data_IF_640056334215
#
_entry.id   IF_640056334215
#
_cell.length_a   1.000
_cell.length_b   1.000
_cell.length_c   1.000
_cell.angle_alpha   90.00
_cell.angle_beta   90.00
_cell.angle_gamma   90.00
#
_symmetry.space_group_name_H-M   'P 1'
#
loop_
_entity.id
_entity.type
_entity.pdbx_description
1 polymer ?
#
# COMPACT_ATOMS: atom_id res chain seq x y z
N UNK A 1 46.49 -26.73 12.53
CA UNK A 1 45.24 -25.58 13.13
C UNK A 1 45.10 -26.65 14.59
N UNK A 2 44.69 -25.93 15.55
CA UNK A 2 44.31 -27.07 16.81
C UNK A 2 42.61 -27.10 16.47
N UNK A 3 41.93 -27.73 16.94
CA UNK A 3 40.24 -28.18 17.14
C UNK A 3 39.58 -26.66 17.61
N UNK A 4 40.59 -25.81 18.59
CA UNK A 4 39.59 -24.72 18.80
C UNK A 4 39.78 -23.35 17.94
N UNK A 5 40.60 -23.56 17.17
CA UNK A 5 41.18 -22.72 16.11
C UNK A 5 39.77 -22.92 14.90
N UNK A 6 39.72 -24.27 14.40
CA UNK A 6 38.91 -24.59 13.31
C UNK A 6 37.96 -24.19 13.71
N UNK A 7 37.11 -24.45 15.14
CA UNK A 7 36.22 -24.20 15.42
C UNK A 7 35.28 -22.88 15.45
N UNK A 8 36.46 -21.89 16.11
CA UNK A 8 36.66 -20.21 15.87
C UNK A 8 36.43 -19.94 14.24
N UNK A 9 37.38 -20.31 13.61
CA UNK A 9 37.28 -20.04 12.17
C UNK A 9 35.65 -20.16 11.58
N UNK A 10 35.45 -21.53 12.05
CA UNK A 10 33.90 -21.93 11.14
C UNK A 10 32.96 -21.45 11.81
N UNK A 11 32.89 -20.85 13.24
CA UNK A 11 31.71 -19.82 13.69
C UNK A 11 32.18 -18.70 13.26
N UNK A 12 33.13 -17.91 12.86
CA UNK A 12 33.52 -16.51 12.05
C UNK A 12 32.88 -17.12 10.58
N UNK A 13 33.17 -17.83 9.78
CA UNK A 13 32.80 -17.82 8.25
C UNK A 13 31.06 -18.11 8.11
N UNK A 14 30.65 -18.92 9.52
CA UNK A 14 28.86 -19.22 9.44
C UNK A 14 28.30 -18.04 10.14
N UNK A 15 28.60 -16.80 10.30
CA UNK A 15 27.88 -15.70 11.02
C UNK A 15 27.05 -14.53 10.38
N UNK A 16 26.74 -15.32 8.84
CA UNK A 16 25.95 -14.91 8.42
C UNK A 16 24.48 -15.76 8.74
N UNK A 17 24.49 -16.97 9.71
CA UNK A 17 23.29 -17.88 9.83
C UNK A 17 22.68 -17.11 11.19
N UNK A 18 21.74 -17.87 11.46
CA UNK A 18 21.10 -18.05 12.76
C UNK A 18 22.11 -18.92 14.06
N UNK A 19 22.33 -17.91 15.17
CA UNK A 19 23.03 -19.06 15.82
C UNK A 19 23.14 -20.01 16.05
N UNK A 20 21.56 -20.62 16.25
CA UNK A 20 20.80 -22.01 16.73
C UNK A 20 21.72 -22.93 15.75
N UNK A 21 21.96 -22.53 13.92
CA UNK A 21 22.28 -23.59 13.01
C UNK A 21 23.72 -23.06 13.07
N UNK A 22 23.99 -22.23 13.60
CA UNK A 22 25.86 -22.43 13.76
C UNK A 22 26.26 -23.08 15.00
N UNK A 23 25.81 -23.20 16.46
CA UNK A 23 25.74 -23.69 17.06
C UNK A 23 25.76 -25.50 16.75
N UNK A 24 24.56 -26.02 15.91
CA UNK A 24 24.62 -27.00 15.26
C UNK A 24 25.63 -27.68 14.48
N UNK A 25 25.63 -26.53 13.87
CA UNK A 25 27.03 -27.38 12.23
C UNK A 25 28.43 -27.48 13.73
N UNK A 26 29.01 -26.18 14.25
CA UNK A 26 29.81 -26.43 15.37
C UNK A 26 29.86 -27.86 15.70
N UNK A 27 28.59 -28.56 16.96
CA UNK A 27 28.50 -29.48 17.47
C UNK A 27 29.08 -30.35 17.05
N UNK A 28 28.29 -30.74 15.39
CA UNK A 28 28.77 -31.81 14.33
C UNK A 28 29.96 -31.93 14.37
N UNK A 29 30.62 -30.84 13.98
CA UNK A 29 32.36 -31.25 13.60
C UNK A 29 32.96 -31.47 14.47
N UNK A 30 32.33 -30.77 15.78
CA UNK A 30 33.34 -31.28 17.18
C UNK A 30 33.24 -32.64 17.49
N UNK A 31 32.00 -33.18 17.19
CA UNK A 31 31.54 -35.00 17.33
C UNK A 31 32.49 -35.30 16.16
N UNK A 32 32.54 -35.18 15.03
CA UNK A 32 33.37 -35.95 13.94
C UNK A 32 34.80 -35.44 14.24
N UNK A 33 35.83 -34.57 15.05
CA UNK A 33 36.76 -34.69 15.17
C UNK A 33 37.43 -35.33 16.90
N UNK A 34 36.21 -35.37 17.64
CA UNK A 34 36.49 -36.13 18.56
C UNK A 34 36.25 -37.60 18.64
N UNK A 35 35.46 -38.29 17.56
CA UNK A 35 35.26 -39.34 16.98
C UNK A 35 36.92 -40.08 16.51
N UNK A 36 37.50 -39.12 15.84
CA UNK A 36 38.79 -39.35 14.78
C UNK A 36 39.80 -39.83 16.47
N UNK A 37 39.67 -38.78 17.23
CA UNK A 37 41.09 -38.24 18.23
C UNK A 37 40.54 -39.82 19.31
N UNK A 38 39.54 -40.14 19.43
CA UNK A 38 39.40 -41.88 20.22
C UNK A 38 39.94 -42.94 19.10
N UNK A 39 39.67 -42.86 17.89
CA UNK A 39 40.56 -43.77 17.00
C UNK A 39 42.09 -43.58 17.29
N UNK A 40 42.65 -42.97 18.09
CA UNK A 40 43.84 -42.35 18.34
C UNK A 40 44.48 -41.39 17.01
N UNK A 41 44.24 -41.11 16.64
CA UNK A 41 44.28 -39.76 15.48
C UNK A 41 45.04 -38.71 16.38
N UNK A 42 45.92 -37.88 16.24
CA UNK A 42 46.26 -36.41 16.37
C UNK A 42 45.28 -35.60 16.11
N UNK A 43 45.09 -34.59 17.04
CA UNK A 43 44.10 -33.41 16.79
C UNK A 43 44.81 -32.74 15.78
N UNK A 44 46.02 -32.40 15.29
CA UNK A 44 46.09 -31.74 13.84
C UNK A 44 45.79 -32.30 12.77
N UNK A 45 46.02 -33.93 12.88
CA UNK A 45 45.49 -34.51 12.19
C UNK A 45 44.21 -34.65 11.48
N UNK A 46 43.27 -34.79 12.37
CA UNK A 46 42.08 -35.11 12.61
C UNK A 46 41.05 -34.13 12.14
N UNK A 47 41.84 -32.73 12.07
CA UNK A 47 41.29 -31.42 11.54
C UNK A 47 41.81 -31.54 9.70
N UNK A 48 42.94 -31.66 9.99
CA UNK A 48 43.85 -32.04 8.49
C UNK A 48 43.08 -32.83 7.75
N UNK A 49 42.24 -33.85 8.40
CA UNK A 49 41.58 -34.57 7.28
C UNK A 49 39.80 -33.90 7.45
N UNK A 50 39.45 -32.95 7.65
CA UNK A 50 38.17 -32.02 6.76
C UNK A 50 38.41 -31.32 6.48
N UNK A 51 39.46 -30.99 5.89
CA UNK A 51 40.24 -30.00 4.72
C UNK A 51 40.09 -28.37 5.16
N UNK A 52 39.78 -27.64 4.12
CA UNK A 52 39.70 -25.88 4.27
C UNK A 52 38.39 -25.63 5.11
N UNK A 53 38.13 -25.06 6.10
CA UNK A 53 37.58 -24.17 6.86
C UNK A 53 36.24 -23.60 5.92
N UNK A 54 36.90 -22.07 5.25
CA UNK A 54 36.38 -22.09 3.88
C UNK A 54 34.94 -22.27 3.34
N UNK A 55 36.34 -23.67 2.37
CA UNK A 55 35.44 -24.42 1.90
C UNK A 55 33.75 -25.28 2.22
N UNK A 56 34.12 -26.24 3.90
CA UNK A 56 32.98 -26.76 4.62
C UNK A 56 31.89 -25.01 4.92
N UNK A 57 32.67 -23.90 5.12
CA UNK A 57 31.49 -23.14 5.36
C UNK A 57 31.04 -22.51 4.25
N UNK A 58 31.28 -22.72 2.86
CA UNK A 58 30.23 -22.51 1.58
C UNK A 58 29.49 -23.99 1.18
N UNK A 59 30.11 -25.07 1.64
CA UNK A 59 29.02 -25.96 1.61
C UNK A 59 28.24 -26.01 2.20
N UNK A 60 28.25 -26.03 3.49
CA UNK A 60 27.12 -25.60 4.56
C UNK A 60 25.96 -24.65 3.81
N UNK A 61 26.73 -23.08 3.70
CA UNK A 61 25.89 -22.55 3.06
C UNK A 61 25.02 -22.63 1.92
N UNK A 62 25.74 -23.14 1.09
CA UNK A 62 24.94 -23.99 -0.18
C UNK A 62 23.79 -24.88 0.13
N UNK A 63 23.86 -25.95 1.04
CA UNK A 63 22.61 -27.12 1.34
C UNK A 63 21.59 -26.06 1.74
N UNK A 64 21.84 -25.26 2.41
CA UNK A 64 20.62 -23.84 3.28
C UNK A 64 20.43 -23.24 2.39
N UNK A 65 19.72 -23.61 1.45
CA UNK A 65 19.05 -23.12 0.23
C UNK A 65 18.50 -21.83 1.00
N UNK A 66 18.73 -20.71 -0.51
CA UNK A 66 18.47 -19.17 -0.06
C UNK A 66 17.51 -18.89 0.64
N UNK A 67 16.01 -19.76 0.29
CA UNK A 67 14.99 -19.80 1.37
C UNK A 67 15.13 -19.66 2.39
N UNK A 68 15.78 -20.87 3.38
CA UNK A 68 16.07 -20.59 4.45
C UNK A 68 16.90 -19.25 5.10
N UNK A 69 17.73 -18.93 4.62
CA UNK A 69 18.49 -17.69 4.94
C UNK A 69 17.22 -16.39 5.03
N UNK A 70 16.64 -16.40 3.85
CA UNK A 70 16.09 -15.61 4.51
C UNK A 70 14.79 -15.26 5.17
N UNK A 71 14.23 -16.52 4.99
CA UNK A 71 13.32 -16.66 6.34
C UNK A 71 14.47 -16.44 7.85
N UNK A 72 15.58 -16.98 8.13
CA UNK A 72 16.83 -16.81 9.14
C UNK A 72 16.46 -14.85 9.31
N UNK A 73 16.93 -14.33 8.45
CA UNK A 73 17.48 -13.38 8.28
C UNK A 73 16.10 -12.27 8.88
N UNK A 74 14.75 -12.69 8.71
CA UNK A 74 13.14 -12.02 8.91
C UNK A 74 13.07 -12.41 10.20
N UNK A 75 13.65 -12.14 10.63
CA UNK A 75 13.57 -12.13 12.62
C UNK A 75 13.30 -10.49 12.38
N UNK A 76 11.57 -10.37 12.82
CA UNK A 76 11.60 -8.72 13.38
C UNK A 76 12.03 -8.75 14.80
N UNK A 77 13.03 -8.14 14.73
CA UNK A 77 13.68 -8.07 16.23
C UNK A 77 12.91 -6.22 16.84
N UNK A 78 11.63 -6.02 16.53
CA UNK A 78 11.19 -5.33 17.04
C UNK A 78 10.05 -5.78 17.83
N UNK A 79 10.31 -6.11 19.27
CA UNK A 79 9.94 -6.35 20.19
C UNK A 79 9.73 -5.13 20.74
N UNK A 80 8.46 -4.60 20.33
CA UNK A 80 7.25 -3.74 20.91
C UNK A 80 7.74 -4.04 22.70
N UNK A 81 8.13 -3.18 23.24
CA UNK A 81 8.15 -3.25 24.36
C UNK A 81 7.44 -3.16 25.16
N UNK A 82 6.92 -4.13 26.13
CA UNK A 82 5.98 -4.20 26.85
C UNK A 82 4.50 -3.40 27.00
N UNK A 83 5.50 -2.03 27.67
CA UNK A 83 4.65 -0.70 27.63
C UNK A 83 3.64 -0.33 26.45
N UNK A 84 4.70 -0.49 25.19
CA UNK A 84 4.09 0.14 23.91
C UNK A 84 2.65 -0.74 23.39
N UNK A 85 2.93 -2.29 23.89
CA UNK A 85 1.99 -3.05 24.05
C UNK A 85 0.83 -2.65 24.57
N UNK A 86 1.05 -1.88 25.71
CA UNK A 86 -0.37 -1.61 26.82
C UNK A 86 -0.79 -0.50 26.54
N UNK A 87 0.38 0.56 25.87
CA UNK A 87 -0.45 1.86 25.33
C UNK A 87 -1.09 1.56 23.77
N UNK A 88 -0.95 0.45 23.13
CA UNK A 88 -1.27 -0.06 21.96
C UNK A 88 -2.77 -0.29 22.30
N UNK A 89 -2.92 -1.15 23.52
CA UNK A 89 -3.82 -1.73 23.95
C UNK A 89 -4.98 -1.16 24.66
N UNK A 90 -4.30 0.26 25.25
CA UNK A 90 -5.09 1.60 26.07
C UNK A 90 -5.73 2.38 25.14
N UNK A 91 -4.72 2.39 24.03
CA UNK A 91 -4.86 3.55 22.95
C UNK A 91 -5.89 3.00 21.77
N UNK A 92 -6.10 1.19 21.84
CA UNK A 92 -6.45 0.90 20.78
C UNK A 92 -8.20 1.13 20.62
N UNK A 93 -8.67 1.47 21.80
CA UNK A 93 -10.28 2.17 21.78
C UNK A 93 -9.91 3.76 21.17
N UNK A 94 -8.83 4.21 20.95
CA UNK A 94 -8.94 5.57 20.52
C UNK A 94 -8.09 5.91 19.18
N UNK A 95 -7.28 5.23 18.98
CA UNK A 95 -6.57 4.91 17.83
C UNK A 95 -7.56 4.08 16.62
N UNK A 96 -8.71 2.78 16.69
CA UNK A 96 -9.48 2.26 16.40
C UNK A 96 -10.71 3.74 15.30
N UNK A 97 -11.17 4.45 16.74
CA UNK A 97 -12.25 5.11 16.31
C UNK A 97 -11.38 6.28 14.86
N UNK A 98 -9.96 6.50 15.37
CA UNK A 98 -9.58 7.90 14.97
C UNK A 98 -9.28 7.51 13.37
N UNK A 99 -8.72 6.19 12.84
CA UNK A 99 -8.71 5.17 11.81
C UNK A 99 -10.30 5.45 11.04
N UNK A 100 -11.07 5.19 11.76
CA UNK A 100 -12.31 4.77 11.06
C UNK A 100 -12.75 6.41 10.70
N UNK A 101 -13.00 7.46 11.40
CA UNK A 101 -12.79 8.62 11.36
C UNK A 101 -12.31 9.18 10.14
N UNK A 102 -10.79 9.51 10.25
CA UNK A 102 -9.76 9.54 8.74
C UNK A 102 -10.58 9.22 7.42
N UNK A 103 -11.39 7.36 7.82
CA UNK A 103 -11.41 6.71 6.63
C UNK A 103 -12.95 7.40 6.23
N UNK A 104 -13.70 7.47 7.33
CA UNK A 104 -15.08 8.16 7.09
C UNK A 104 -15.41 9.52 6.38
N UNK A 105 -14.12 10.48 6.54
CA UNK A 105 -13.91 11.67 5.87
C UNK A 105 -13.98 11.49 4.89
N UNK A 106 -12.48 11.02 4.23
CA UNK A 106 -12.27 10.55 2.96
C UNK A 106 -13.33 9.82 1.98
N UNK A 107 -14.18 9.15 2.46
CA UNK A 107 -15.25 8.33 1.67
C UNK A 107 -15.95 9.89 1.80
N UNK A 108 -16.49 10.36 2.50
CA UNK A 108 -17.51 11.68 2.64
C UNK A 108 -17.08 12.74 1.62
N UNK A 109 -15.63 12.91 1.98
CA UNK A 109 -15.13 14.08 0.76
C UNK A 109 -15.49 13.53 -0.71
N UNK A 110 -15.04 12.22 -1.03
CA UNK A 110 -15.21 11.46 -2.24
C UNK A 110 -16.76 11.64 -2.72
N UNK A 111 -17.36 10.74 -1.57
CA UNK A 111 -19.24 10.89 -1.88
C UNK A 111 -19.40 12.65 -2.22
N UNK A 112 -19.15 13.66 -1.65
CA UNK A 112 -19.78 14.64 -1.92
C UNK A 112 -19.50 15.46 -3.51
N UNK A 113 -18.14 15.18 -3.73
CA UNK A 113 -17.82 15.32 -5.29
C UNK A 113 -18.55 14.82 -6.01
N UNK A 114 -18.87 13.29 -6.26
CA UNK A 114 -19.78 12.50 -7.28
C UNK A 114 -21.37 13.11 -6.94
N UNK A 115 -21.74 13.98 -5.43
CA UNK A 115 -23.09 14.10 -5.05
C UNK A 115 -23.16 15.54 -6.03
N UNK A 116 -22.03 16.71 -6.10
CA UNK A 116 -21.96 17.85 -6.74
C UNK A 116 -22.14 17.02 -8.20
N UNK A 117 -21.05 16.53 -8.67
CA UNK A 117 -21.50 16.33 -10.24
C UNK A 117 -22.56 15.85 -11.06
N UNK A 118 -23.42 15.10 -9.91
CA UNK A 118 -24.60 14.55 -10.43
C UNK A 118 -25.82 15.51 -10.38
N UNK A 119 -25.97 16.25 -9.03
CA UNK A 119 -26.72 17.29 -9.07
C UNK A 119 -26.58 18.52 -10.28
N UNK A 120 -25.42 18.99 -10.20
CA UNK A 120 -24.95 19.26 -11.49
C UNK A 120 -26.02 19.40 -12.82
N UNK A 121 -25.08 17.65 -13.43
CA UNK A 121 -26.15 16.67 -14.35
C UNK A 121 -27.69 16.91 -14.51
N UNK A 122 -27.64 16.84 -13.50
CA UNK A 122 -29.38 16.57 -13.03
C UNK A 122 -30.10 17.97 -13.29
N UNK A 123 -29.63 19.05 -13.00
CA UNK A 123 -30.05 20.50 -13.27
C UNK A 123 -29.91 20.97 -14.61
N UNK A 124 -28.62 20.34 -15.38
CA UNK A 124 -28.60 20.50 -17.11
C UNK A 124 -30.12 19.57 -17.49
N UNK A 125 -30.10 18.21 -16.86
CA UNK A 125 -31.25 17.45 -17.77
C UNK A 125 -32.63 18.22 -16.89
N UNK A 126 -33.19 19.09 -15.80
CA UNK A 126 -34.07 19.51 -15.82
C UNK A 126 -34.28 20.77 -16.58
N UNK A 127 -33.36 21.40 -17.29
CA UNK A 127 -33.69 22.40 -18.07
C UNK A 127 -33.79 21.94 -19.24
N UNK A 128 -33.14 20.85 -20.15
CA UNK A 128 -33.38 20.30 -21.39
C UNK A 128 -34.83 19.43 -21.56
N UNK A 129 -35.41 18.90 -19.99
CA UNK A 129 -36.47 18.69 -19.92
C UNK A 129 -37.87 19.40 -20.08
N UNK A 130 -37.67 20.80 -19.46
CA UNK A 130 -38.49 21.81 -19.43
C UNK A 130 -38.51 22.36 -20.87
N UNK A 131 -37.72 22.15 -21.77
CA UNK A 131 -37.71 23.08 -22.94
C UNK A 131 -37.95 22.33 -23.92
N UNK A 132 -38.06 20.51 -23.89
CA UNK A 132 -38.98 19.75 -24.57
C UNK A 132 -40.44 19.85 -24.41
N UNK A 133 -40.77 20.19 -22.96
CA UNK A 133 -42.09 19.47 -22.30
C UNK A 133 -42.70 21.11 -22.62
N UNK A 134 -41.96 22.20 -22.52
CA UNK A 134 -42.65 23.15 -23.27
C UNK A 134 -42.93 23.80 -24.84
N UNK A 135 -42.18 22.94 -25.46
CA UNK A 135 -42.23 22.53 -26.47
C UNK A 135 -43.32 21.95 -27.27
N UNK A 136 -43.79 20.84 -26.23
CA UNK A 136 -44.71 20.14 -26.60
C UNK A 136 -46.26 20.42 -25.96
N UNK A 137 -45.97 21.19 -24.75
CA UNK A 137 -47.13 21.92 -24.51
C UNK A 137 -47.68 22.80 -25.32
N UNK A 138 -46.31 23.64 -25.77
CA UNK A 138 -46.91 25.20 -26.57
C UNK A 138 -48.13 24.36 -28.40
N UNK A 139 -47.94 23.25 -28.22
CA UNK A 139 -48.91 23.10 -29.58
C UNK A 139 -50.55 23.09 -28.84
N UNK A 140 -50.91 22.77 -27.53
CA UNK A 140 -52.43 22.67 -26.76
C UNK A 140 -52.20 23.86 -26.73
N UNK A 141 -51.56 25.03 -25.72
CA UNK A 141 -51.87 26.54 -25.23
C UNK A 141 -52.21 26.87 -26.45
N UNK A 142 -51.67 26.81 -27.91
CA UNK A 142 -51.60 27.93 -29.04
C UNK A 142 -53.29 27.73 -29.73
N UNK A 143 -53.87 26.37 -28.77
CA UNK A 143 -55.16 26.28 -29.23
C UNK A 143 -56.21 26.69 -28.35
N UNK A 144 -56.23 27.20 -27.21
CA UNK A 144 -56.41 27.97 -26.72
C UNK A 144 -56.62 29.84 -26.53
N UNK A 145 -55.00 29.96 -26.40
CA UNK A 145 -54.72 31.35 -26.64
C UNK A 145 -53.32 31.28 -27.15
N UNK A 146 -53.06 32.24 -28.54
CA UNK A 146 -52.53 31.75 -29.64
C UNK A 146 -50.99 32.56 -28.75
N UNK A 147 -51.43 34.14 -28.42
CA UNK A 147 -50.41 34.55 -27.82
C UNK A 147 -49.81 34.30 -26.41
N UNK A 148 -50.16 33.18 -25.69
CA UNK A 148 -49.57 32.97 -24.76
C UNK A 148 -48.86 31.70 -25.29
N UNK A 149 -49.35 30.81 -26.09
CA UNK A 149 -48.61 30.23 -27.08
C UNK A 149 -47.41 30.27 -27.53
N UNK A 150 -47.10 31.45 -28.18
CA UNK A 150 -45.92 31.79 -28.88
C UNK A 150 -44.71 32.68 -27.10
N UNK A 151 -45.53 33.11 -26.67
CA UNK A 151 -44.62 33.16 -25.62
C UNK A 151 -44.12 32.21 -24.87
N UNK A 152 -44.94 31.43 -24.58
CA UNK A 152 -44.44 29.49 -24.34
C UNK A 152 -43.61 29.04 -25.35
N UNK A 153 -43.74 29.05 -26.36
CA UNK A 153 -42.08 28.61 -27.38
C UNK A 153 -40.81 29.30 -27.61
N UNK A 154 -41.11 30.51 -27.23
CA UNK A 154 -39.88 31.63 -26.86
C UNK A 154 -39.39 31.28 -25.73
N UNK A 155 -39.68 30.88 -24.51
CA UNK A 155 -39.46 30.54 -22.97
C UNK A 155 -38.83 29.06 -23.66
N UNK A 156 -39.21 28.30 -24.19
CA UNK A 156 -38.65 27.03 -24.46
C UNK A 156 -38.05 26.44 -25.39
N UNK A 157 -37.62 27.50 -26.48
CA UNK A 157 -36.34 27.79 -27.35
C UNK A 157 -34.93 28.50 -26.34
N UNK A 158 -35.28 29.24 -25.62
CA UNK A 158 -34.75 29.83 -25.15
C UNK A 158 -33.73 28.75 -24.09
N UNK A 159 -34.97 28.16 -23.21
CA UNK A 159 -34.24 26.75 -22.44
C UNK A 159 -33.56 25.59 -22.95
N UNK A 160 -34.19 25.28 -23.84
CA UNK A 160 -33.78 24.71 -25.33
C UNK A 160 -31.97 24.78 -25.42
N UNK A 161 -32.09 26.36 -25.77
CA UNK A 161 -30.55 26.74 -25.92
C UNK A 161 -29.72 26.73 -24.65
N UNK A 162 -30.01 27.08 -23.87
CA UNK A 162 -29.46 27.19 -22.33
C UNK A 162 -28.93 26.11 -21.92
N UNK A 163 -29.83 24.93 -22.58
CA UNK A 163 -29.58 23.38 -21.99
C UNK A 163 -28.31 23.05 -22.66
N UNK A 164 -28.67 23.14 -24.07
CA UNK A 164 -27.43 23.09 -25.11
C UNK A 164 -25.81 23.90 -24.69
N UNK A 165 -26.18 24.74 -24.05
CA UNK A 165 -24.87 25.79 -23.52
C UNK A 165 -24.23 25.14 -22.36
N UNK A 166 -25.13 24.89 -21.32
CA UNK A 166 -24.89 24.84 -20.25
C UNK A 166 -24.47 23.14 -20.33
N UNK A 167 -24.60 22.32 -20.90
CA UNK A 167 -24.05 20.71 -21.63
C UNK A 167 -22.60 20.99 -21.85
N UNK A 168 -22.17 22.04 -22.73
CA UNK A 168 -21.38 22.26 -22.82
C UNK A 168 -20.28 22.73 -21.98
N UNK A 169 -20.60 23.83 -21.35
CA UNK A 169 -19.87 24.41 -20.36
C UNK A 169 -19.73 23.07 -18.54
N UNK A 170 -20.76 22.23 -18.89
CA UNK A 170 -20.76 21.27 -17.96
C UNK A 170 -19.75 19.97 -18.27
N UNK A 171 -19.56 19.83 -19.69
CA UNK A 171 -18.18 18.66 -20.22
C UNK A 171 -17.11 19.32 -19.78
N UNK A 172 -16.99 20.47 -19.56
CA UNK A 172 -15.30 21.17 -18.99
C UNK A 172 -15.51 21.57 -17.50
N UNK A 173 -16.34 21.49 -17.08
CA UNK A 173 -16.53 21.52 -15.72
C UNK A 173 -16.72 20.02 -14.58
N UNK A 174 -16.86 19.26 -15.32
CA UNK A 174 -16.60 17.86 -14.86
C UNK A 174 -15.10 17.39 -14.88
N UNK A 175 -14.52 17.73 -16.15
CA UNK A 175 -13.03 17.46 -16.07
C UNK A 175 -12.34 18.64 -15.34
N UNK A 176 -12.98 19.15 -14.96
CA UNK A 176 -11.94 20.54 -13.89
C UNK A 176 -11.98 19.97 -12.33
N UNK A 177 -13.20 19.37 -12.35
CA UNK A 177 -14.08 18.91 -10.58
C UNK A 177 -12.80 17.74 -10.66
N UNK A 178 -12.90 17.02 -11.78
CA UNK A 178 -12.17 15.27 -11.74
C UNK A 178 -10.57 15.70 -11.15
N UNK A 179 -9.97 17.13 -12.12
CA UNK A 179 -8.81 17.15 -12.10
C UNK A 179 -8.76 17.46 -10.50
N UNK A 180 -9.08 18.46 -9.72
CA UNK A 180 -9.23 19.23 -8.77
C UNK A 180 -9.36 17.53 -7.88
N UNK A 181 -9.73 16.54 -7.44
CA UNK A 181 -9.78 15.61 -7.08
C UNK A 181 -8.88 15.13 -7.13
N UNK A 182 -7.98 14.68 -8.41
CA UNK A 182 -6.92 13.89 -8.48
C UNK A 182 -5.86 14.69 -7.92
N UNK A 183 -5.64 15.93 -7.83
CA UNK A 183 -5.15 16.73 -6.87
C UNK A 183 -5.32 16.96 -5.53
N UNK A 184 -6.37 16.53 -5.41
CA UNK A 184 -6.43 16.88 -3.65
C UNK A 184 -5.58 15.50 -3.29
N UNK A 185 -6.04 14.09 -3.71
CA UNK A 185 -5.69 12.50 -3.48
C UNK A 185 -4.10 12.88 -3.55
N UNK A 186 -3.78 13.33 -4.99
CA UNK A 186 -1.68 13.91 -5.01
C UNK A 186 -1.69 14.10 -3.65
N UNK A 187 -2.19 15.29 -2.88
CA UNK A 187 -2.10 16.36 -1.87
C UNK A 187 -1.81 15.68 -0.80
N UNK A 188 -2.72 14.90 -0.72
CA UNK A 188 -2.66 13.47 0.86
C UNK A 188 -2.11 12.81 0.74
N UNK A 189 -1.92 12.04 -0.82
CA UNK A 189 -0.40 11.30 -0.53
C UNK A 189 0.76 11.73 -0.51
N UNK A 190 0.91 13.02 -0.67
CA UNK A 190 2.47 13.73 -0.65
C UNK A 190 2.68 13.90 0.68
N UNK A 191 2.04 14.38 1.44
CA UNK A 191 1.74 14.74 2.41
C UNK A 191 2.38 12.78 3.29
N UNK A 192 1.63 11.90 3.46
CA UNK A 192 2.13 10.42 3.64
C UNK A 192 3.55 9.86 2.98
N UNK A 193 3.84 10.43 2.01
CA UNK A 193 4.90 9.49 1.03
C UNK A 193 6.07 10.45 1.51
N UNK A 194 6.40 11.93 1.72
CA UNK A 194 7.38 13.11 2.09
C UNK A 194 7.75 12.53 3.12
N UNK A 195 6.92 11.51 4.39
CA UNK A 195 7.73 11.34 5.42
C UNK A 195 8.50 10.09 5.55
N UNK A 196 8.61 9.45 4.46
CA UNK A 196 9.78 8.42 3.96
C UNK A 196 10.90 8.62 3.57
N UNK A 197 11.26 10.18 2.75
CA UNK A 197 12.24 10.34 2.64
C UNK A 197 13.22 10.99 3.34
N UNK A 198 13.30 11.29 3.85
CA UNK A 198 13.95 12.23 5.03
C UNK A 198 14.60 11.63 6.62
N UNK A 199 15.19 10.56 6.40
CA UNK A 199 16.46 10.01 7.31
C UNK A 199 17.67 9.98 6.08
N UNK A 200 18.81 10.68 6.33
CA UNK A 200 20.10 10.27 5.70
C UNK A 200 20.07 12.01 5.07
N UNK A 201 20.47 13.21 5.47
CA UNK A 201 21.19 14.01 5.04
C UNK A 201 22.18 14.35 6.34
#
# INVERSE_FOLDING_TARGET
MTKAEFLSELQQALSALPQSEIIKSLDYYEEIINDRMEEGISEEQAVGALGKTDAIAREILLDMGLLQLMKAKVKPNHRLKGWEIILLIAGSPVWAPLVLAFLAIVLAVYMTIWAVLISLWAAVAAIAVTGIMGLAASAFIFAQNPLSGLMVIGGAITCCGLAVFAFLGMRKLSVYLIRLTALFIRGVKSIFIQKGGRKNA
#
